data_IF_683360578275
#
_entry.id   IF_683360578275
#
_cell.length_a   1.000
_cell.length_b   1.000
_cell.length_c   1.000
_cell.angle_alpha   90.00
_cell.angle_beta   90.00
_cell.angle_gamma   90.00
#
_symmetry.space_group_name_H-M   'P 1'
#
loop_
_entity.id
_entity.type
_entity.pdbx_description
1 polymer ?
#
# COMPACT_ATOMS: atom_id res chain seq x y z
N UNK A 1 7.85 -5.51 49.79
CA UNK A 1 7.87 -5.01 48.55
C UNK A 1 6.66 -5.90 47.70
N UNK A 2 5.55 -4.64 47.68
CA UNK A 2 4.24 -4.99 47.30
C UNK A 2 3.32 -3.99 46.44
N UNK A 3 4.05 -3.91 45.12
CA UNK A 3 3.68 -3.47 43.75
C UNK A 3 2.13 -4.09 43.83
N UNK A 4 0.84 -2.82 44.59
CA UNK A 4 -0.02 -3.33 44.78
C UNK A 4 -1.19 -3.69 43.48
N UNK A 5 -1.74 -4.01 44.09
CA UNK A 5 -2.91 -4.60 43.02
C UNK A 5 -3.89 -2.73 42.07
N UNK A 6 -3.55 -1.86 42.67
CA UNK A 6 -3.58 -1.25 42.01
C UNK A 6 -3.62 -0.83 40.77
N UNK A 7 -1.97 -0.70 40.82
CA UNK A 7 -1.50 -0.85 39.11
C UNK A 7 -1.66 -1.79 38.12
N UNK A 8 -2.43 -2.85 38.81
CA UNK A 8 -2.43 -3.74 37.51
C UNK A 8 -4.42 -3.12 36.74
N UNK A 9 -5.19 -3.01 37.87
CA UNK A 9 -6.73 -2.65 37.81
C UNK A 9 -6.50 -1.35 36.53
N UNK A 10 -5.74 -0.71 36.78
CA UNK A 10 -5.51 0.65 35.79
C UNK A 10 -4.89 0.58 34.58
N UNK A 11 -5.19 -0.69 33.88
CA UNK A 11 -4.75 -1.21 32.41
C UNK A 11 -5.73 -0.27 31.64
N UNK A 12 -5.36 0.90 31.58
CA UNK A 12 -6.56 1.54 30.47
C UNK A 12 -6.36 0.76 29.09
N UNK A 13 -7.31 0.53 28.39
CA UNK A 13 -7.23 0.07 27.34
C UNK A 13 -7.26 1.22 25.71
N UNK A 14 -5.85 1.05 25.39
CA UNK A 14 -5.67 2.06 24.60
C UNK A 14 -5.89 1.81 23.51
N UNK A 15 -7.27 1.00 22.94
CA UNK A 15 -7.55 0.07 21.61
C UNK A 15 -8.06 1.04 20.58
N UNK A 16 -8.95 2.19 20.93
CA UNK A 16 -9.40 2.93 19.72
C UNK A 16 -8.59 3.83 19.22
N UNK A 17 -7.35 3.94 19.25
CA UNK A 17 -6.62 5.28 18.21
C UNK A 17 -5.20 3.94 17.50
N UNK A 18 -5.50 2.96 17.74
CA UNK A 18 -4.84 1.81 16.50
C UNK A 18 -5.49 1.81 15.28
N UNK A 19 -6.94 2.02 15.64
CA UNK A 19 -7.98 1.66 14.07
C UNK A 19 -8.02 2.89 13.36
N UNK A 20 -7.97 4.14 13.77
CA UNK A 20 -8.04 5.62 13.05
C UNK A 20 -6.44 5.46 12.27
N UNK A 21 -5.84 4.92 12.83
CA UNK A 21 -4.45 5.21 12.56
C UNK A 21 -4.00 4.03 11.32
N UNK A 22 -4.67 2.92 11.43
CA UNK A 22 -4.86 1.52 10.14
C UNK A 22 -5.44 2.20 9.32
N UNK A 23 -6.76 2.10 9.79
CA UNK A 23 -7.75 3.00 8.60
C UNK A 23 -7.26 3.43 8.04
N UNK A 24 -6.79 4.71 8.37
CA UNK A 24 -6.15 6.36 7.65
C UNK A 24 -5.34 5.50 6.51
N UNK A 25 -3.83 4.32 7.26
CA UNK A 25 -3.27 3.69 6.10
C UNK A 25 -3.68 3.04 4.56
N UNK A 26 -4.85 2.33 5.62
CA UNK A 26 -5.42 1.08 4.68
C UNK A 26 -6.30 2.43 3.42
N UNK A 27 -6.85 3.42 3.73
CA UNK A 27 -7.08 4.67 2.38
C UNK A 27 -6.38 4.70 1.73
N UNK A 28 -4.92 5.21 2.54
CA UNK A 28 -3.75 5.54 1.50
C UNK A 28 -3.40 4.66 0.51
N UNK A 29 -3.53 3.33 1.08
CA UNK A 29 -3.12 1.91 0.16
C UNK A 29 -4.00 1.85 -1.09
N UNK A 30 -5.38 2.22 -0.59
CA UNK A 30 -6.36 2.16 -1.82
C UNK A 30 -6.34 3.18 -2.58
N UNK A 31 -6.22 4.11 -2.29
CA UNK A 31 -5.97 5.70 -3.10
C UNK A 31 -5.00 5.45 -4.23
N UNK A 32 -3.92 5.42 -3.63
CA UNK A 32 -2.31 4.78 -4.37
C UNK A 32 -2.74 3.64 -5.55
N UNK A 33 -3.59 2.64 -4.84
CA UNK A 33 -3.24 1.25 -5.79
C UNK A 33 -4.65 1.47 -6.98
N UNK A 34 -5.49 2.38 -6.33
CA UNK A 34 -6.55 2.94 -7.83
C UNK A 34 -5.80 3.84 -8.57
N UNK A 35 -5.16 5.00 -7.98
CA UNK A 35 -4.36 5.71 -8.95
C UNK A 35 -3.57 5.14 -10.22
N UNK A 36 -2.81 4.35 -9.87
CA UNK A 36 -1.60 3.52 -10.55
C UNK A 36 -2.35 2.71 -11.22
N UNK A 37 -3.24 1.49 -10.37
CA UNK A 37 -4.17 0.98 -11.39
C UNK A 37 -4.76 1.90 -13.21
N UNK A 38 -5.14 3.08 -12.60
CA UNK A 38 -5.78 3.45 -13.80
C UNK A 38 -4.47 4.36 -14.72
N UNK A 39 -3.63 5.00 -13.96
CA UNK A 39 -2.44 5.07 -14.71
C UNK A 39 -1.99 3.65 -15.91
N UNK A 40 -1.70 2.42 -15.18
CA UNK A 40 -1.34 1.30 -16.08
C UNK A 40 -2.73 1.31 -17.08
N UNK A 41 -4.05 1.46 -16.56
CA UNK A 41 -4.92 0.79 -17.79
C UNK A 41 -4.84 1.80 -18.68
N UNK A 42 -4.78 2.92 -18.26
CA UNK A 42 -4.31 4.08 -19.52
C UNK A 42 -3.25 3.97 -20.48
N UNK A 43 -2.30 3.38 -20.05
CA UNK A 43 -1.02 2.62 -20.88
C UNK A 43 -0.65 1.81 -21.44
N UNK A 44 -1.99 0.47 -21.04
CA UNK A 44 -2.57 -0.73 -21.46
C UNK A 44 -2.74 -0.89 -22.84
N UNK A 45 -3.83 0.79 -22.95
CA UNK A 45 -4.42 1.23 -24.43
C UNK A 45 -3.40 1.48 -25.76
N UNK A 46 -1.55 1.29 -25.18
CA UNK A 46 -0.79 2.14 -26.07
C UNK A 46 0.33 0.85 -26.18
N UNK A 47 -0.09 -0.49 -25.51
CA UNK A 47 0.14 -2.15 -25.78
C UNK A 47 1.19 -2.48 -24.81
N UNK A 48 1.17 -1.76 -23.83
CA UNK A 48 2.49 -2.00 -22.99
C UNK A 48 2.72 -3.01 -21.70
N UNK A 49 1.04 -3.82 -21.46
CA UNK A 49 1.25 -4.35 -20.20
C UNK A 49 0.53 -5.78 -20.08
N UNK A 50 0.30 -6.10 -21.88
CA UNK A 50 -0.34 -7.42 -21.40
C UNK A 50 0.23 -8.65 -21.99
N UNK A 51 1.15 -9.28 -21.86
CA UNK A 51 1.93 -10.46 -22.11
C UNK A 51 1.30 -11.57 -21.50
N UNK A 52 0.48 -12.47 -22.08
CA UNK A 52 0.07 -13.81 -21.40
C UNK A 52 0.27 -14.70 -23.01
N UNK A 53 1.82 -15.03 -22.61
CA UNK A 53 2.24 -16.41 -23.54
C UNK A 53 2.24 -15.77 -25.08
N UNK A 54 2.51 -14.90 -25.31
CA UNK A 54 3.46 -14.24 -26.12
C UNK A 54 2.63 -13.71 -27.62
N UNK A 55 1.32 -13.59 -27.40
CA UNK A 55 0.37 -13.44 -28.02
C UNK A 55 -0.51 -11.76 -27.85
N UNK A 56 -0.67 -11.07 -28.85
CA UNK A 56 -1.32 -9.58 -28.21
C UNK A 56 -2.60 -10.15 -28.44
N UNK A 57 -3.46 -10.88 -27.58
CA UNK A 57 -4.54 -10.85 -27.40
C UNK A 57 -5.05 -9.74 -26.92
N UNK A 58 -6.78 -9.59 -28.26
CA UNK A 58 -7.81 -8.14 -27.95
C UNK A 58 -8.15 -8.50 -26.34
N UNK A 59 -7.36 -8.29 -25.32
CA UNK A 59 -8.16 -8.44 -24.00
C UNK A 59 -9.42 -7.33 -24.05
N UNK A 60 -10.20 -7.60 -23.33
CA UNK A 60 -11.82 -6.76 -23.33
C UNK A 60 -11.29 -5.49 -21.87
N UNK A 61 -12.35 -4.63 -22.39
CA UNK A 61 -11.98 -3.49 -21.48
C UNK A 61 -11.93 -3.47 -20.42
N UNK A 62 -12.60 -4.37 -19.50
CA UNK A 62 -12.74 -5.12 -18.49
C UNK A 62 -11.75 -6.06 -17.77
N UNK A 63 -11.21 -6.91 -18.44
CA UNK A 63 -9.99 -7.63 -18.46
C UNK A 63 -8.83 -6.80 -17.97
N UNK A 64 -8.78 -5.95 -19.25
CA UNK A 64 -7.81 -4.91 -19.28
C UNK A 64 -7.40 -4.26 -17.99
N UNK A 65 -8.57 -3.85 -16.94
CA UNK A 65 -8.62 -3.28 -15.84
C UNK A 65 -8.44 -3.76 -14.68
N UNK A 66 -9.09 -4.63 -15.03
CA UNK A 66 -8.72 -6.09 -13.65
C UNK A 66 -6.74 -6.48 -13.58
N UNK A 67 -6.45 -6.64 -14.89
CA UNK A 67 -4.79 -6.88 -14.91
C UNK A 67 -4.05 -5.07 -14.58
N UNK A 68 -4.73 -4.33 -14.59
CA UNK A 68 -4.05 -3.36 -14.38
C UNK A 68 -4.14 -2.69 -13.02
N UNK A 69 -5.39 -3.26 -12.42
CA UNK A 69 -5.48 -3.35 -11.14
C UNK A 69 -4.93 -4.68 -10.14
N UNK A 70 -4.98 -5.38 -10.55
CA UNK A 70 -3.93 -6.35 -9.88
C UNK A 70 -2.12 -6.11 -10.37
N UNK A 71 -1.66 -5.35 -11.34
CA UNK A 71 -0.42 -5.47 -11.50
C UNK A 71 0.02 -3.86 -10.33
N UNK A 72 -0.73 -3.07 -10.37
CA UNK A 72 -0.99 -2.17 -9.21
C UNK A 72 -0.54 -2.60 -7.98
N UNK A 73 -1.26 -4.04 -7.41
CA UNK A 73 -1.75 -4.27 -6.14
C UNK A 73 -0.30 -5.09 -6.20
N UNK A 74 -0.14 -5.67 -7.14
CA UNK A 74 1.68 -6.47 -6.64
C UNK A 74 2.49 -5.90 -6.39
N UNK A 75 2.60 -4.97 -6.91
CA UNK A 75 3.77 -3.58 -7.32
C UNK A 75 3.92 -3.26 -6.17
N UNK A 76 3.00 -2.36 -5.44
CA UNK A 76 2.33 -1.33 -4.66
C UNK A 76 2.80 -2.06 -2.73
N UNK A 77 2.37 -3.56 -3.00
CA UNK A 77 2.71 -4.49 -1.64
C UNK A 77 4.34 -5.09 -2.13
N UNK A 78 4.90 -4.77 -2.99
CA UNK A 78 6.14 -5.56 -3.64
C UNK A 78 6.20 -7.21 -3.58
N UNK A 79 5.17 -7.73 -3.77
CA UNK A 79 4.22 -8.85 -3.73
C UNK A 79 5.90 -9.26 -5.56
N UNK A 80 5.11 -8.62 -6.67
CA UNK A 80 5.77 -8.82 -7.74
C UNK A 80 6.16 -10.68 -8.48
N UNK A 81 4.74 -10.73 -8.31
CA UNK A 81 4.67 -12.34 -8.72
C UNK A 81 5.35 -12.63 -10.41
N UNK A 82 5.78 -11.30 -11.38
CA UNK A 82 6.11 -11.48 -12.27
C UNK A 82 5.33 -12.39 -13.66
N UNK A 83 4.20 -12.05 -13.27
CA UNK A 83 3.21 -12.61 -14.44
C UNK A 83 2.77 -11.59 -15.42
N UNK A 84 2.93 -10.33 -14.75
CA UNK A 84 2.64 -9.03 -15.51
C UNK A 84 3.74 -8.45 -15.36
N UNK A 85 4.28 -7.80 -16.66
CA UNK A 85 5.66 -7.07 -16.38
C UNK A 85 5.30 -5.70 -17.17
N UNK A 86 5.59 -4.73 -16.68
CA UNK A 86 5.48 -3.32 -17.54
C UNK A 86 6.98 -3.40 -18.35
N UNK A 87 6.40 -2.97 -19.48
CA UNK A 87 7.52 -2.42 -20.28
C UNK A 87 7.84 -0.44 -20.76
N UNK A 88 8.68 -0.38 -21.54
CA UNK A 88 8.23 1.11 -21.73
C UNK A 88 8.53 1.76 -20.57
N UNK A 89 7.93 3.14 -20.44
CA UNK A 89 7.61 4.15 -19.49
C UNK A 89 6.72 3.60 -18.31
N UNK A 90 6.38 2.21 -18.18
CA UNK A 90 5.39 1.31 -17.38
C UNK A 90 6.42 1.25 -16.42
N UNK A 91 8.14 0.87 -16.89
CA UNK A 91 9.04 0.47 -15.88
C UNK A 91 9.19 1.42 -14.46
N UNK A 92 9.33 3.02 -15.15
CA UNK A 92 9.51 3.97 -13.92
C UNK A 92 8.04 4.06 -13.11
N UNK A 93 7.22 4.29 -13.30
CA UNK A 93 5.95 3.78 -12.71
C UNK A 93 5.88 2.84 -11.71
N UNK A 94 6.52 1.55 -12.56
CA UNK A 94 6.60 0.56 -11.15
C UNK A 94 7.44 0.85 -10.44
N UNK A 95 8.29 1.56 -10.59
CA UNK A 95 9.71 1.85 -9.65
C UNK A 95 9.03 2.85 -8.77
N UNK A 96 8.38 3.81 -9.41
CA UNK A 96 8.13 4.88 -8.40
C UNK A 96 6.84 3.97 -7.03
N UNK A 97 6.02 3.52 -7.97
CA UNK A 97 4.94 2.89 -7.17
C UNK A 97 5.11 1.97 -5.97
N UNK A 98 6.43 1.03 -6.50
CA UNK A 98 7.26 0.23 -5.38
C UNK A 98 7.85 0.97 -4.16
N UNK A 99 8.48 1.81 -4.83
CA UNK A 99 9.25 3.07 -3.98
C UNK A 99 8.06 3.85 -2.90
N UNK A 100 7.25 3.88 -3.37
CA UNK A 100 6.39 4.75 -2.58
C UNK A 100 5.52 3.71 -1.18
N UNK A 101 5.18 2.51 -2.13
CA UNK A 101 4.87 1.12 -1.35
C UNK A 101 5.83 0.72 0.04
N UNK A 102 7.19 0.62 -0.46
CA UNK A 102 7.81 0.37 0.76
C UNK A 102 8.31 1.16 1.95
N UNK A 103 7.60 3.01 1.29
CA UNK A 103 7.70 4.23 2.55
C UNK A 103 6.66 4.25 3.42
N UNK A 104 5.54 4.22 2.79
CA UNK A 104 4.27 4.26 3.31
C UNK A 104 4.54 3.51 4.85
N UNK A 105 4.64 1.89 5.00
CA UNK A 105 4.68 1.38 6.37
C UNK A 105 5.48 2.36 7.20
N UNK A 106 6.98 2.63 7.00
CA UNK A 106 8.19 3.50 7.38
C UNK A 106 7.04 4.44 8.53
N UNK A 107 6.79 5.22 7.22
CA UNK A 107 6.37 6.71 7.59
C UNK A 107 5.39 6.85 8.60
N UNK A 108 3.94 5.74 8.23
CA UNK A 108 3.41 5.33 9.27
C UNK A 108 4.01 4.61 11.08
N UNK A 109 4.46 3.98 11.14
CA UNK A 109 5.67 3.64 12.06
C UNK A 109 5.88 4.83 12.98
N UNK A 110 7.10 5.90 11.83
CA UNK A 110 7.38 6.95 12.43
C UNK A 110 6.14 7.79 13.47
N UNK A 111 5.30 7.78 12.57
CA UNK A 111 4.40 8.60 12.83
C UNK A 111 3.60 7.87 14.52
N UNK A 112 3.37 6.90 14.48
CA UNK A 112 3.31 6.42 15.73
C UNK A 112 4.01 6.54 16.69
N UNK A 113 5.13 6.37 16.63
CA UNK A 113 6.79 6.42 17.32
C UNK A 113 6.96 7.98 18.07
N UNK A 114 6.17 8.49 17.06
CA UNK A 114 6.57 10.03 17.31
C UNK A 114 5.41 10.74 18.33
N UNK A 115 4.11 10.24 17.89
CA UNK A 115 3.15 10.50 18.83
C UNK A 115 3.41 9.83 20.66
N UNK A 116 3.87 8.69 20.64
CA UNK A 116 4.21 8.18 22.15
C UNK A 116 5.07 9.31 22.44
N UNK A 117 6.53 9.68 21.87
CA UNK A 117 6.95 9.98 22.22
C UNK A 117 6.96 11.40 22.61
N UNK A 118 6.17 11.90 22.35
CA UNK A 118 5.45 13.31 22.64
C UNK A 118 4.69 13.55 23.88
N UNK A 119 4.20 12.40 24.42
CA UNK A 119 3.23 12.61 25.44
C UNK A 119 3.80 12.28 26.87
N UNK A 120 5.59 12.29 26.63
CA UNK A 120 6.23 11.60 27.61
C UNK A 120 7.22 12.90 28.13
N UNK A 121 7.20 14.28 27.42
CA UNK A 121 8.16 15.34 27.61
C UNK A 121 7.30 16.28 28.57
N UNK A 122 5.54 16.40 28.59
CA UNK A 122 4.82 17.08 29.30
C UNK A 122 4.10 16.56 30.47
N UNK A 123 4.66 15.87 31.68
CA UNK A 123 4.66 15.13 32.89
C UNK A 123 5.63 14.71 33.49
#
# INVERSE_FOLDING_TARGET
>A
MGISLYTFLHFHPKGFFSLEIFYTLAVVYLTVLVSFAIMYFALSFHGVILLEGNSLKEVGVIESMAHSLYFSGVTLLTVGYGDITPVGFGRLLALAEALIGYILPAAFFLKVYQHHSTGKKDG
#
